data_IF_465052450796
#
_entry.id   IF_465052450796
#
_cell.length_a   1.000
_cell.length_b   1.000
_cell.length_c   1.000
_cell.angle_alpha   90.00
_cell.angle_beta   90.00
_cell.angle_gamma   90.00
#
_symmetry.space_group_name_H-M   'P 1'
#
loop_
_entity.id
_entity.type
_entity.pdbx_description
1 polymer ?
#
# COMPACT_ATOMS: atom_id res chain seq x y z
N UNK A 1 53.54 -1.12 55.50
CA UNK A 1 53.30 -0.52 54.34
C UNK A 1 51.74 -1.79 53.83
N UNK A 2 50.82 -1.68 54.63
CA UNK A 2 49.56 -2.24 54.10
C UNK A 2 48.78 -1.69 53.16
N UNK A 3 48.98 -2.95 52.06
CA UNK A 3 48.63 -2.59 50.36
C UNK A 3 46.76 -3.01 51.04
N UNK A 4 45.86 -2.12 50.39
CA UNK A 4 43.92 -2.26 50.35
C UNK A 4 44.05 -2.65 48.98
N UNK A 5 43.09 -4.09 48.87
CA UNK A 5 42.27 -4.75 47.85
C UNK A 5 41.39 -4.01 47.58
N UNK A 6 41.07 -3.35 46.92
CA UNK A 6 39.73 -2.48 46.27
C UNK A 6 39.24 -3.90 45.03
N UNK A 7 37.88 -4.56 45.61
CA UNK A 7 36.84 -5.02 44.83
C UNK A 7 36.47 -4.24 43.80
N UNK A 8 36.78 -4.37 43.04
CA UNK A 8 35.50 -3.22 42.08
C UNK A 8 34.62 -4.46 42.00
N UNK A 9 32.96 -4.23 42.12
CA UNK A 9 31.95 -4.95 42.08
C UNK A 9 31.45 -4.41 40.48
N UNK A 10 31.75 -5.07 39.49
CA UNK A 10 31.28 -4.56 38.02
C UNK A 10 29.54 -4.98 38.15
N UNK A 11 29.04 -3.72 38.33
CA UNK A 11 27.55 -3.85 37.90
C UNK A 11 27.87 -4.32 36.85
N UNK A 12 26.99 -5.93 36.29
CA UNK A 12 26.34 -6.36 34.78
C UNK A 12 25.09 -5.19 34.78
N UNK A 13 24.99 -4.08 33.87
CA UNK A 13 24.22 -3.34 33.31
C UNK A 13 23.27 -4.39 32.22
N UNK A 14 22.06 -4.69 32.69
CA UNK A 14 20.88 -5.38 32.51
C UNK A 14 20.87 -4.49 31.03
N UNK A 15 20.81 -4.81 29.57
CA UNK A 15 20.52 -4.33 28.40
C UNK A 15 19.19 -4.65 28.91
N UNK A 16 18.46 -3.75 29.14
CA UNK A 16 17.00 -3.46 28.39
C UNK A 16 16.38 -3.99 26.58
N UNK A 17 15.92 -4.53 26.23
CA UNK A 17 15.52 -4.61 24.77
C UNK A 17 15.52 -3.05 24.32
N UNK A 18 16.36 -2.96 23.51
CA UNK A 18 16.47 -1.36 22.64
C UNK A 18 15.17 -1.11 22.54
N UNK A 19 14.61 0.31 23.35
CA UNK A 19 13.16 1.06 22.86
C UNK A 19 13.11 1.22 21.56
N UNK A 20 12.06 0.22 20.87
CA UNK A 20 11.69 0.29 19.81
C UNK A 20 11.71 2.18 19.41
N UNK A 21 12.72 2.61 18.03
CA UNK A 21 12.69 4.25 17.70
C UNK A 21 11.37 4.14 17.36
N UNK A 22 11.27 5.76 17.94
CA UNK A 22 9.78 6.71 18.09
C UNK A 22 9.65 6.46 16.81
N UNK A 23 8.26 5.82 17.00
CA UNK A 23 7.49 5.18 15.20
C UNK A 23 7.13 6.40 14.37
N UNK A 24 7.58 6.65 13.56
CA UNK A 24 7.82 7.91 12.41
C UNK A 24 6.39 7.57 12.17
N UNK A 25 5.71 8.97 12.68
CA UNK A 25 4.30 10.01 12.00
C UNK A 25 4.60 9.87 10.53
N UNK A 26 3.90 9.65 9.48
CA UNK A 26 4.20 10.48 8.18
C UNK A 26 2.65 11.44 8.43
N UNK A 27 3.28 12.71 7.66
CA UNK A 27 1.83 12.99 7.13
C UNK A 27 1.80 12.64 5.25
N UNK A 28 0.54 12.24 4.63
CA UNK A 28 0.37 12.62 3.12
C UNK A 28 -0.36 13.59 2.84
N UNK A 29 -0.48 14.41 1.67
CA UNK A 29 -1.77 14.76 1.06
C UNK A 29 -1.44 14.53 -0.01
N UNK A 30 -2.85 14.82 -0.59
CA UNK A 30 -2.91 14.10 -2.20
C UNK A 30 -4.59 15.13 -2.46
N UNK A 31 -4.26 14.65 -3.93
CA UNK A 31 -6.11 14.78 -4.55
C UNK A 31 -5.20 13.95 -6.19
N UNK A 32 -6.43 13.90 -7.21
CA UNK A 32 -6.30 13.76 -8.70
C UNK A 32 -7.38 15.11 -9.39
N UNK A 33 -6.87 14.71 -10.37
CA UNK A 33 -7.95 15.55 -11.63
C UNK A 33 -7.45 16.81 -11.26
N UNK A 34 -6.34 17.64 -11.08
CA UNK A 34 -5.38 18.93 -10.78
C UNK A 34 -5.85 20.09 -10.99
N UNK A 35 -5.29 19.97 -12.79
CA UNK A 35 -5.56 21.69 -13.54
C UNK A 35 -5.57 21.44 -15.28
N UNK A 36 -5.62 22.01 -15.35
CA UNK A 36 -5.27 22.48 -16.85
C UNK A 36 -4.69 23.78 -17.04
N UNK A 37 -4.07 24.76 -18.05
CA UNK A 37 -3.67 25.46 -17.74
C UNK A 37 -4.20 26.93 -18.05
N UNK A 38 -5.19 27.15 -16.29
CA UNK A 38 -6.34 27.77 -16.15
C UNK A 38 -6.21 28.32 -14.37
N UNK A 39 -5.09 27.34 -14.05
CA UNK A 39 -4.51 27.75 -12.02
C UNK A 39 -5.42 27.21 -11.58
N UNK A 40 -6.34 25.85 -12.32
CA UNK A 40 -7.19 25.39 -11.10
C UNK A 40 -6.80 24.70 -10.08
N UNK A 41 -5.89 24.31 -9.55
CA UNK A 41 -5.03 23.17 -8.71
C UNK A 41 -4.17 24.34 -8.14
N UNK A 42 -4.39 25.65 -8.19
CA UNK A 42 -3.50 26.61 -6.97
C UNK A 42 -4.32 26.64 -5.45
N UNK A 43 -5.59 26.77 -5.38
CA UNK A 43 -6.21 26.46 -4.53
C UNK A 43 -6.15 25.34 -3.64
N UNK A 44 -5.78 24.22 -4.26
CA UNK A 44 -6.22 22.91 -3.51
C UNK A 44 -4.29 23.05 -3.16
N UNK A 45 -3.24 23.26 -4.03
CA UNK A 45 -1.83 22.88 -3.71
C UNK A 45 -1.68 24.29 -2.37
N UNK A 46 -2.53 25.26 -2.02
CA UNK A 46 -1.91 26.08 -0.74
C UNK A 46 -2.77 25.44 0.27
N UNK A 47 -3.65 23.91 0.39
CA UNK A 47 -3.75 23.18 1.59
C UNK A 47 -3.04 22.01 2.21
N UNK A 48 -1.58 22.01 1.28
CA UNK A 48 -0.52 20.76 1.36
C UNK A 48 0.36 20.90 2.47
N UNK A 49 0.55 20.38 3.50
CA UNK A 49 1.71 20.83 4.67
C UNK A 49 3.22 21.01 4.04
N UNK A 50 3.78 21.54 4.65
CA UNK A 50 5.42 21.74 4.20
C UNK A 50 6.13 20.42 4.26
N UNK A 51 5.74 19.52 5.59
CA UNK A 51 6.37 18.42 5.80
C UNK A 51 5.80 17.16 5.41
N UNK A 52 4.71 17.16 4.30
CA UNK A 52 3.84 15.54 3.84
C UNK A 52 4.52 14.90 2.85
N UNK A 53 4.29 14.13 2.71
CA UNK A 53 4.85 13.30 1.29
C UNK A 53 3.29 13.59 0.50
N UNK A 54 3.73 14.16 -0.78
CA UNK A 54 2.68 14.70 -1.95
C UNK A 54 2.40 13.26 -2.57
N UNK A 55 1.19 12.76 -3.13
CA UNK A 55 0.52 11.89 -3.67
C UNK A 55 -0.50 12.85 -4.64
N UNK A 56 -0.65 12.11 -6.28
CA UNK A 56 -1.37 12.59 -7.14
C UNK A 56 -2.00 11.74 -7.32
N UNK A 57 -3.62 11.30 -7.71
CA UNK A 57 -4.04 9.95 -7.79
C UNK A 57 -4.50 10.26 -9.27
N UNK A 58 -3.63 10.84 -10.46
CA UNK A 58 -4.02 10.91 -12.04
C UNK A 58 -4.67 12.14 -12.12
N UNK A 59 -4.28 12.32 -13.63
CA UNK A 59 -4.80 13.75 -14.12
C UNK A 59 -4.17 14.76 -13.62
N UNK A 60 -2.91 14.44 -13.25
CA UNK A 60 -2.24 15.54 -13.09
C UNK A 60 -2.04 17.03 -13.59
N UNK A 61 -2.18 17.03 -15.34
CA UNK A 61 -2.10 18.21 -16.38
C UNK A 61 -3.01 17.64 -17.20
N UNK A 62 -4.42 18.14 -17.39
CA UNK A 62 -5.20 18.38 -18.30
C UNK A 62 -4.70 19.09 -19.58
N UNK A 63 -4.75 18.79 -20.53
CA UNK A 63 -5.75 17.73 -20.94
C UNK A 63 -5.57 16.41 -21.69
N UNK A 64 -4.22 16.53 -22.25
CA UNK A 64 -3.34 15.60 -22.97
C UNK A 64 -2.12 15.22 -21.81
N UNK A 65 -1.46 16.00 -20.75
CA UNK A 65 -0.27 15.47 -20.46
C UNK A 65 0.61 16.24 -20.81
N UNK A 66 0.68 17.07 -21.96
CA UNK A 66 1.73 17.78 -22.63
C UNK A 66 2.57 18.32 -21.80
N UNK A 67 4.22 17.98 -21.94
CA UNK A 67 5.51 18.48 -21.07
C UNK A 67 5.31 20.29 -21.07
N UNK A 68 4.90 20.62 -22.31
CA UNK A 68 4.79 22.04 -22.61
C UNK A 68 3.66 22.73 -20.95
N UNK A 69 2.49 21.89 -21.46
CA UNK A 69 0.83 22.31 -20.14
C UNK A 69 1.60 22.09 -19.10
N UNK A 70 2.44 20.98 -18.34
CA UNK A 70 2.93 20.78 -17.29
C UNK A 70 3.75 21.74 -16.61
N UNK A 71 4.67 22.25 -17.92
CA UNK A 71 5.38 23.32 -17.71
C UNK A 71 5.01 24.90 -17.04
N UNK A 72 3.95 25.02 -17.67
CA UNK A 72 2.89 26.34 -17.69
C UNK A 72 2.64 26.77 -16.13
N UNK A 73 3.16 28.22 -16.35
CA UNK A 73 2.93 28.80 -14.80
C UNK A 73 1.43 29.08 -14.61
N UNK A 74 0.48 28.73 -15.20
CA UNK A 74 -0.39 28.14 -15.23
C UNK A 74 -1.22 27.21 -14.97
N UNK A 75 -0.53 26.25 -15.71
CA UNK A 75 -0.25 24.47 -15.07
C UNK A 75 0.17 23.92 -14.00
N UNK A 76 0.45 22.67 -13.64
CA UNK A 76 1.02 21.90 -13.15
C UNK A 76 2.19 22.73 -12.01
N UNK A 77 3.26 22.82 -12.78
CA UNK A 77 4.40 23.54 -12.84
C UNK A 77 3.87 24.81 -11.83
N UNK A 78 2.61 25.81 -11.89
CA UNK A 78 2.46 26.87 -10.94
C UNK A 78 1.34 26.55 -10.27
N UNK A 79 1.34 25.51 -9.79
CA UNK A 79 0.33 24.63 -8.34
C UNK A 79 0.80 23.86 -7.62
N UNK A 80 0.70 22.85 -7.81
CA UNK A 80 1.47 21.65 -7.29
C UNK A 80 2.95 21.11 -7.45
N UNK A 81 3.31 21.76 -8.73
CA UNK A 81 4.38 21.35 -9.32
C UNK A 81 5.62 22.21 -8.06
N UNK A 82 5.18 23.01 -7.15
CA UNK A 82 5.81 23.18 -6.16
C UNK A 82 6.15 22.75 -5.29
N UNK A 83 5.57 20.88 -5.59
CA UNK A 83 5.98 20.27 -4.17
C UNK A 83 6.82 18.79 -5.15
N UNK A 84 6.84 19.08 -6.04
CA UNK A 84 7.56 17.81 -7.27
C UNK A 84 8.39 17.55 -6.71
N UNK A 85 9.58 17.77 -6.26
CA UNK A 85 10.66 17.18 -5.27
C UNK A 85 10.49 15.77 -4.70
N UNK A 86 9.02 15.82 -3.59
CA UNK A 86 8.44 15.39 -2.94
C UNK A 86 6.66 15.07 -3.25
N UNK A 87 6.62 14.72 -4.45
CA UNK A 87 5.75 14.24 -5.22
C UNK A 87 6.10 12.69 -5.59
N UNK A 88 4.79 11.96 -5.54
CA UNK A 88 4.83 10.41 -6.03
C UNK A 88 3.74 10.10 -6.67
N UNK A 89 3.34 10.72 -8.04
CA UNK A 89 2.29 10.45 -8.75
C UNK A 89 1.79 9.28 -9.05
N UNK A 90 0.23 8.97 -9.56
CA UNK A 90 0.15 8.08 -10.35
C UNK A 90 -0.68 9.11 -11.29
N UNK A 91 -0.89 8.12 -12.48
CA UNK A 91 -1.12 8.52 -13.79
C UNK A 91 -2.17 8.33 -14.29
N UNK A 92 -2.89 9.20 -15.11
CA UNK A 92 -4.15 9.14 -15.32
C UNK A 92 -4.47 9.08 -17.14
N UNK A 93 -5.91 9.25 -17.39
CA UNK A 93 -6.48 8.89 -18.88
C UNK A 93 -5.57 10.66 -19.65
N UNK A 94 -5.64 11.51 -18.56
CA UNK A 94 -5.56 12.85 -19.26
C UNK A 94 -3.82 12.57 -19.24
N UNK A 95 -3.17 12.05 -18.85
CA UNK A 95 -1.59 11.93 -18.77
C UNK A 95 -1.16 11.22 -19.25
N UNK A 96 -2.00 10.08 -19.76
CA UNK A 96 -1.51 8.75 -20.74
C UNK A 96 -1.72 8.93 -21.98
N UNK A 97 -2.72 9.94 -22.15
CA UNK A 97 -2.97 10.22 -23.80
C UNK A 97 -2.51 11.32 -24.12
N UNK A 98 -1.15 11.30 -24.75
CA UNK A 98 -0.25 12.90 -25.38
C UNK A 98 -0.31 12.28 -26.94
N UNK A 99 -1.32 12.23 -27.44
CA UNK A 99 -1.57 11.80 -28.77
C UNK A 99 -1.79 13.57 -29.49
N UNK A 100 -1.47 14.31 -29.12
CA UNK A 100 -1.84 15.73 -29.52
C UNK A 100 -0.66 16.64 -29.25
N UNK A 101 0.44 15.60 -28.18
CA UNK A 101 2.02 16.87 -28.21
C UNK A 101 2.68 16.00 -28.96
N UNK A 102 2.79 14.96 -28.69
CA UNK A 102 4.01 13.81 -29.18
C UNK A 102 4.14 12.94 -29.39
N UNK A 103 3.46 11.83 -28.26
CA UNK A 103 3.52 10.32 -28.19
C UNK A 103 3.40 9.76 -26.66
N UNK A 104 2.33 9.24 -26.75
CA UNK A 104 1.16 8.88 -25.40
C UNK A 104 2.38 8.79 -24.08
N UNK A 105 1.69 9.41 -22.95
CA UNK A 105 2.18 9.33 -21.63
C UNK A 105 3.24 10.31 -21.55
N UNK A 106 4.36 10.68 -22.57
CA UNK A 106 5.64 11.06 -22.57
C UNK A 106 5.67 12.40 -21.74
N UNK A 107 5.01 13.39 -21.66
CA UNK A 107 5.16 14.59 -21.53
C UNK A 107 4.70 14.79 -19.49
N UNK A 108 3.95 13.56 -18.78
CA UNK A 108 3.95 12.77 -17.70
C UNK A 108 5.55 12.38 -17.37
N UNK A 109 6.19 11.28 -17.85
CA UNK A 109 7.32 11.19 -17.40
C UNK A 109 8.54 11.96 -17.58
N UNK A 110 8.26 12.70 -18.79
CA UNK A 110 9.26 13.83 -19.01
C UNK A 110 9.04 14.66 -17.81
N UNK A 111 8.71 15.04 -17.37
CA UNK A 111 8.25 16.24 -16.03
C UNK A 111 8.69 15.26 -15.09
N UNK A 112 8.27 14.24 -14.73
CA UNK A 112 8.24 13.90 -13.31
C UNK A 112 9.33 13.20 -13.16
N UNK A 113 10.27 12.42 -14.08
CA UNK A 113 11.42 11.37 -14.17
C UNK A 113 12.38 12.41 -14.48
N UNK A 114 11.88 13.83 -15.35
CA UNK A 114 12.70 14.31 -16.22
C UNK A 114 13.10 13.86 -17.58
N UNK A 115 13.35 14.94 -18.64
CA UNK A 115 13.61 14.87 -19.91
C UNK A 115 14.96 13.38 -20.29
N UNK A 116 14.30 12.52 -20.86
CA UNK A 116 15.74 11.87 -21.03
C UNK A 116 15.92 10.87 -20.09
N UNK A 117 15.20 10.85 -18.99
CA UNK A 117 15.37 9.88 -17.65
C UNK A 117 14.98 8.65 -18.79
N UNK A 118 16.13 7.70 -19.30
CA UNK A 118 15.98 6.50 -20.07
C UNK A 118 14.99 5.28 -19.17
N UNK A 119 15.67 4.07 -19.13
CA UNK A 119 15.22 3.33 -18.84
C UNK A 119 15.26 3.26 -17.00
N UNK A 120 15.12 4.21 -16.09
CA UNK A 120 14.74 4.17 -14.80
C UNK A 120 14.06 3.05 -14.43
N UNK A 121 14.03 2.28 -13.79
CA UNK A 121 13.18 1.41 -13.10
C UNK A 121 12.43 1.94 -12.31
N UNK A 122 11.74 0.48 -11.10
CA UNK A 122 10.40 1.19 -10.33
C UNK A 122 10.86 2.48 -9.27
N UNK A 123 12.31 2.95 -9.19
CA UNK A 123 12.48 3.96 -8.55
C UNK A 123 12.32 5.25 -8.66
N UNK A 124 11.82 5.58 -9.86
CA UNK A 124 11.73 6.73 -10.57
C UNK A 124 10.40 7.44 -9.86
N UNK A 125 10.53 8.52 -9.72
CA UNK A 125 9.11 9.24 -9.37
C UNK A 125 7.93 8.97 -9.50
N UNK A 126 7.79 8.62 -11.09
CA UNK A 126 6.44 8.47 -12.01
C UNK A 126 6.67 6.67 -11.83
N UNK A 127 7.90 5.66 -11.79
CA UNK A 127 7.84 4.33 -11.67
C UNK A 127 8.96 4.37 -13.43
N UNK A 128 9.12 3.07 -14.33
CA UNK A 128 9.24 3.09 -15.23
C UNK A 128 8.37 3.67 -16.40
N UNK A 129 8.97 4.47 -17.19
CA UNK A 129 8.81 5.10 -18.61
C UNK A 129 7.87 4.32 -19.29
N UNK A 130 6.29 4.42 -19.80
CA UNK A 130 5.41 3.59 -20.74
C UNK A 130 4.75 2.08 -19.82
N UNK A 131 5.22 2.42 -18.04
CA UNK A 131 4.56 1.22 -17.35
C UNK A 131 3.63 2.22 -16.15
N UNK A 132 4.19 2.99 -15.40
CA UNK A 132 3.86 3.92 -14.55
C UNK A 132 3.21 3.30 -13.39
N UNK A 133 3.55 2.12 -13.18
CA UNK A 133 3.54 1.15 -11.75
C UNK A 133 4.78 1.41 -11.03
N UNK A 134 4.61 1.51 -9.51
CA UNK A 134 5.89 1.55 -9.01
C UNK A 134 5.44 1.36 -7.26
N UNK A 135 6.80 0.56 -6.44
CA UNK A 135 6.39 0.74 -4.96
C UNK A 135 7.23 1.81 -4.16
N UNK A 136 7.25 2.10 -3.10
CA UNK A 136 8.56 2.89 -2.12
C UNK A 136 7.76 3.00 -0.40
N UNK A 137 8.65 3.17 0.22
CA UNK A 137 8.54 2.87 2.01
C UNK A 137 8.54 4.29 1.98
N UNK A 138 7.43 5.11 3.08
CA UNK A 138 7.60 5.96 4.29
C UNK A 138 7.23 5.67 5.04
N UNK A 139 8.17 5.93 6.20
CA UNK A 139 8.30 5.26 7.73
C UNK A 139 7.81 3.89 7.90
N UNK A 140 6.81 3.97 8.36
CA UNK A 140 6.51 2.32 8.91
C UNK A 140 4.85 1.57 7.30
N UNK A 141 5.33 2.49 6.33
CA UNK A 141 4.35 2.19 5.57
C UNK A 141 4.82 1.27 4.03
N UNK A 142 3.98 0.64 3.41
CA UNK A 142 4.33 0.48 2.14
C UNK A 142 3.62 1.06 1.02
N UNK A 143 3.70 2.15 0.18
CA UNK A 143 3.16 2.30 -1.01
C UNK A 143 2.85 1.68 -2.44
N UNK A 144 2.15 1.76 -2.79
CA UNK A 144 1.24 0.97 -4.29
C UNK A 144 1.08 1.90 -5.14
N UNK A 145 1.55 2.20 -6.11
CA UNK A 145 1.35 3.22 -7.51
C UNK A 145 0.46 2.31 -8.16
N UNK A 146 -0.48 2.13 -8.98
CA UNK A 146 -0.80 1.30 -9.93
C UNK A 146 -1.36 2.16 -11.17
N UNK A 147 -1.22 2.01 -12.34
CA UNK A 147 -1.28 2.74 -13.45
C UNK A 147 -2.89 1.63 -13.92
N UNK A 148 -4.19 2.49 -13.61
CA UNK A 148 -5.34 2.26 -14.17
C UNK A 148 -5.52 2.30 -15.65
N UNK A 149 -4.75 2.66 -16.27
CA UNK A 149 -5.07 3.04 -17.82
C UNK A 149 -4.56 1.63 -18.00
N UNK A 150 -4.92 0.31 -18.19
CA UNK A 150 -4.45 -1.10 -18.34
C UNK A 150 -5.91 -1.70 -18.50
N UNK A 151 -7.09 -0.91 -18.64
CA UNK A 151 -8.60 -1.20 -18.65
C UNK A 151 -8.97 -1.74 -19.76
N UNK A 152 -7.81 -2.50 -20.86
CA UNK A 152 -8.21 -2.80 -21.77
C UNK A 152 -9.70 -2.12 -23.19
N UNK A 153 -9.57 -0.63 -23.04
CA UNK A 153 -10.04 0.29 -23.19
C UNK A 153 -9.27 0.60 -24.79
N UNK A 154 -9.77 1.05 -26.07
CA UNK A 154 -8.62 1.77 -27.21
C UNK A 154 -7.55 2.42 -26.69
N UNK A 155 -7.60 2.89 -25.71
CA UNK A 155 -6.34 4.20 -25.10
C UNK A 155 -6.18 3.59 -23.99
N UNK A 156 -5.59 2.22 -23.69
CA UNK A 156 -4.90 1.50 -22.97
C UNK A 156 -3.09 1.31 -23.10
N UNK A 157 -3.17 2.03 -21.91
CA UNK A 157 -1.31 2.76 -21.64
C UNK A 157 -0.52 2.31 -20.56
N UNK A 158 -0.74 0.79 -21.10
CA UNK A 158 0.23 0.10 -20.11
C UNK A 158 -0.35 -1.52 -20.22
N UNK A 159 0.67 -2.67 -20.03
CA UNK A 159 0.38 -4.23 -19.86
C UNK A 159 -0.30 -4.90 -18.32
N UNK A 160 -1.44 -5.01 -18.79
CA UNK A 160 -2.28 -5.37 -17.37
C UNK A 160 -1.74 -6.36 -17.02
N UNK A 161 -0.99 -7.71 -17.82
CA UNK A 161 -0.17 -9.02 -17.28
C UNK A 161 0.80 -8.63 -16.45
N UNK A 162 1.54 -7.71 -17.08
CA UNK A 162 3.10 -7.21 -16.21
C UNK A 162 2.38 -6.29 -15.28
N UNK A 163 1.88 -5.44 -15.01
CA UNK A 163 1.83 -4.92 -13.97
C UNK A 163 1.11 -5.77 -12.82
N UNK A 164 -0.40 -7.10 -12.93
CA UNK A 164 -0.18 -7.79 -12.28
C UNK A 164 0.74 -8.82 -11.26
N UNK A 165 1.63 -9.22 -12.67
CA UNK A 165 2.71 -10.26 -12.04
C UNK A 165 3.54 -9.46 -11.36
N UNK A 166 3.85 -7.98 -11.75
CA UNK A 166 4.81 -7.26 -10.73
C UNK A 166 4.01 -7.15 -9.26
N UNK A 167 3.00 -6.64 -9.52
CA UNK A 167 2.05 -6.34 -7.80
C UNK A 167 2.19 -7.79 -7.21
N UNK A 168 2.25 -8.61 -7.59
CA UNK A 168 1.70 -9.98 -6.69
C UNK A 168 3.94 -10.40 -6.31
N UNK A 169 4.55 -9.87 -7.39
CA UNK A 169 6.00 -9.62 -6.83
C UNK A 169 6.23 -8.94 -5.29
N UNK A 170 5.77 -7.55 -5.92
CA UNK A 170 5.58 -6.65 -4.77
C UNK A 170 5.13 -6.91 -3.12
N UNK A 171 3.69 -7.25 -3.10
CA UNK A 171 3.47 -7.39 -2.44
C UNK A 171 3.98 -8.67 -1.55
N UNK A 172 4.23 -9.29 -2.11
CA UNK A 172 5.08 -10.68 -0.98
C UNK A 172 6.32 -10.24 -0.62
N UNK A 173 6.90 -9.36 -1.26
CA UNK A 173 8.08 -8.46 -1.11
C UNK A 173 7.85 -7.73 -0.15
N UNK A 174 6.58 -7.22 0.43
CA UNK A 174 6.14 -6.58 1.42
C UNK A 174 6.55 -6.85 2.75
N UNK A 175 7.56 -6.25 3.43
CA UNK A 175 7.46 -6.47 5.13
C UNK A 175 7.01 -5.53 6.22
N UNK A 176 5.89 -4.46 5.59
CA UNK A 176 5.58 -3.66 6.31
C UNK A 176 4.11 -3.88 6.73
N UNK A 177 4.03 -3.28 7.92
CA UNK A 177 2.80 -3.49 8.67
C UNK A 177 1.39 -3.20 7.85
N UNK A 178 1.81 -1.71 7.36
CA UNK A 178 0.57 -1.32 6.84
C UNK A 178 1.12 -0.78 5.22
N UNK A 179 -0.65 -1.01 4.54
CA UNK A 179 -0.30 -0.56 2.58
C UNK A 179 -0.80 -0.05 2.51
N UNK A 180 -0.50 1.10 2.00
CA UNK A 180 -1.64 1.99 0.83
C UNK A 180 -1.17 1.74 -0.61
N UNK A 181 -2.33 1.83 -1.09
CA UNK A 181 -2.50 1.54 -2.87
C UNK A 181 -2.60 2.78 -3.15
N UNK A 182 -2.77 3.16 -4.43
CA UNK A 182 -3.61 4.49 -5.02
C UNK A 182 -2.95 4.31 -6.48
N UNK A 183 -3.99 5.01 -7.00
CA UNK A 183 -4.74 4.72 -9.21
C UNK A 183 -5.68 6.23 -9.00
N UNK A 184 -5.79 5.92 -10.19
CA UNK A 184 -6.82 7.13 -10.63
C UNK A 184 -8.26 6.88 -10.89
N UNK A 185 -8.57 5.33 -12.02
CA UNK A 185 -9.67 5.37 -12.40
C UNK A 185 -10.35 4.42 -11.02
N UNK A 186 -11.56 4.65 -10.28
CA UNK A 186 -12.16 4.35 -9.15
C UNK A 186 -13.24 2.68 -9.36
N UNK A 187 -13.30 1.79 -8.52
CA UNK A 187 -13.72 0.85 -8.50
C UNK A 187 -15.34 0.96 -8.57
N UNK A 188 -15.43 1.93 -7.94
CA UNK A 188 -16.70 2.24 -8.46
C UNK A 188 -17.32 4.26 -7.34
N UNK A 189 -17.62 5.06 -8.36
CA UNK A 189 -17.81 6.48 -8.17
C UNK A 189 -19.49 6.39 -7.76
N UNK A 190 -19.78 7.52 -6.67
CA UNK A 190 -20.80 8.27 -6.66
C UNK A 190 -21.54 9.34 -7.48
N UNK A 191 -21.34 9.06 -8.95
CA UNK A 191 -21.45 9.74 -10.14
C UNK A 191 -21.61 9.09 -11.05
N UNK A 192 -22.92 9.59 -12.23
CA UNK A 192 -23.15 9.01 -13.43
C UNK A 192 -22.24 9.52 -14.63
N UNK A 193 -21.46 10.47 -14.32
CA UNK A 193 -20.36 10.57 -15.18
C UNK A 193 -19.51 9.96 -16.29
N UNK A 194 -18.63 8.93 -15.23
CA UNK A 194 -17.86 8.05 -15.64
C UNK A 194 -18.15 6.74 -15.36
N UNK A 195 -19.33 5.96 -15.64
CA UNK A 195 -20.05 4.95 -15.43
C UNK A 195 -19.70 3.88 -16.13
N UNK A 196 -19.07 3.75 -17.59
CA UNK A 196 -18.74 3.36 -18.75
C UNK A 196 -16.75 2.80 -18.18
N UNK A 197 -16.43 3.09 -17.73
CA UNK A 197 -14.79 3.03 -17.25
C UNK A 197 -14.29 3.00 -15.55
N UNK A 198 -15.28 2.77 -14.72
CA UNK A 198 -15.43 1.98 -13.72
C UNK A 198 -15.31 0.59 -13.29
N UNK A 199 -14.73 0.35 -12.18
CA UNK A 199 -14.51 -1.13 -11.84
C UNK A 199 -13.83 -2.37 -12.77
N UNK A 200 -12.76 -1.25 -13.27
CA UNK A 200 -11.87 -1.87 -14.17
C UNK A 200 -10.56 -3.26 -13.45
N UNK A 201 -10.27 -2.68 -12.47
CA UNK A 201 -9.44 -3.27 -11.57
C UNK A 201 -10.42 -3.96 -10.01
N UNK A 202 -11.78 -4.28 -10.34
CA UNK A 202 -12.34 -5.11 -9.30
C UNK A 202 -13.16 -6.16 -9.93
N UNK A 203 -13.21 -5.92 -11.87
CA UNK A 203 -13.54 -7.13 -12.25
C UNK A 203 -12.23 -8.29 -12.99
N UNK A 204 -12.75 -9.50 -13.02
CA UNK A 204 -11.59 -10.81 -13.33
C UNK A 204 -10.68 -10.20 -15.07
N UNK A 205 -9.29 -10.42 -14.95
CA UNK A 205 -8.69 -9.81 -16.06
C UNK A 205 -7.99 -11.67 -16.92
N UNK A 206 -8.95 -12.10 -17.48
CA UNK A 206 -8.59 -12.81 -18.64
C UNK A 206 -9.50 -13.60 -18.08
N UNK A 207 -10.44 -13.81 -16.91
CA UNK A 207 -10.91 -15.26 -16.30
C UNK A 207 -10.33 -15.21 -14.81
N UNK A 208 -9.19 -15.02 -14.39
CA UNK A 208 -8.32 -14.72 -13.46
C UNK A 208 -8.13 -13.69 -12.41
N UNK A 209 -7.60 -13.97 -11.09
CA UNK A 209 -7.44 -12.58 -10.26
C UNK A 209 -7.43 -11.39 -10.64
N UNK A 210 -7.93 -10.42 -10.22
CA UNK A 210 -8.26 -8.80 -10.64
C UNK A 210 -7.06 -8.38 -9.52
N UNK A 211 -6.66 -7.03 -9.66
CA UNK A 211 -5.90 -6.06 -9.12
C UNK A 211 -6.20 -5.99 -7.17
N UNK A 212 -7.55 -5.50 -7.38
CA UNK A 212 -8.31 -5.40 -5.96
C UNK A 212 -7.93 -6.63 -5.07
N UNK A 213 -8.49 -7.94 -5.57
CA UNK A 213 -8.24 -9.50 -5.13
C UNK A 213 -7.48 -9.34 -4.80
N UNK A 214 -6.02 -9.37 -5.41
CA UNK A 214 -4.77 -9.16 -4.91
C UNK A 214 -4.50 -8.44 -4.27
N UNK A 215 -5.00 -6.89 -3.80
CA UNK A 215 -5.02 -6.21 -2.66
C UNK A 215 -5.37 -6.67 -1.70
N UNK A 216 -6.95 -7.36 -2.02
CA UNK A 216 -7.15 -7.68 -0.67
C UNK A 216 -7.18 -9.08 0.03
N UNK A 217 -6.20 -9.80 -0.19
CA UNK A 217 -5.86 -11.20 -0.25
C UNK A 217 -4.20 -10.70 0.45
N UNK A 218 -3.62 -9.76 0.29
CA UNK A 218 -2.35 -9.35 0.61
C UNK A 218 -2.75 -8.42 1.80
N UNK A 219 -3.74 -7.97 2.29
CA UNK A 219 -4.08 -7.41 3.49
C UNK A 219 -3.80 -5.99 3.54
N UNK A 220 -4.16 -5.31 2.36
CA UNK A 220 -3.41 -3.95 1.86
C UNK A 220 -4.98 -2.98 2.69
N UNK A 221 -4.98 -2.02 3.13
CA UNK A 221 -5.17 -1.33 4.88
C UNK A 221 -6.41 0.03 3.60
N UNK A 222 -5.94 0.58 2.65
CA UNK A 222 -6.48 1.45 2.06
C UNK A 222 -6.12 2.12 1.09
N UNK A 223 -7.09 2.12 -0.17
CA UNK A 223 -6.99 2.68 -1.66
C UNK A 223 -7.61 4.32 -1.58
N UNK A 224 -6.82 4.80 -1.96
CA UNK A 224 -6.75 6.19 -2.52
C UNK A 224 -6.99 6.61 -4.17
N UNK A 225 -8.34 6.95 -4.78
CA UNK A 225 -8.42 7.14 -6.36
C UNK A 225 -9.18 8.53 -6.96
N UNK A 226 -8.89 8.90 -8.06
CA UNK A 226 -9.07 10.06 -8.59
C UNK A 226 -10.36 9.65 -9.47
N UNK A 227 -10.23 10.55 -10.97
CA UNK A 227 -11.16 10.47 -11.75
C UNK A 227 -12.55 10.85 -11.99
N UNK A 228 -13.15 10.91 -10.98
CA UNK A 228 -14.38 11.32 -10.57
C UNK A 228 -14.20 12.48 -9.67
N UNK A 229 -14.66 13.70 -10.50
CA UNK A 229 -14.15 14.90 -10.04
C UNK A 229 -15.23 14.75 -8.56
N UNK A 230 -15.34 14.33 -7.46
CA UNK A 230 -15.86 14.61 -6.26
C UNK A 230 -14.72 13.72 -4.98
N UNK A 231 -15.09 14.00 -3.86
CA UNK A 231 -14.60 13.35 -2.29
C UNK A 231 -15.89 12.43 -2.69
N UNK A 232 -15.01 11.08 -2.23
CA UNK A 232 -16.08 10.18 -1.49
C UNK A 232 -15.55 8.84 -0.57
N UNK A 233 -16.06 8.83 0.44
CA UNK A 233 -15.49 8.09 1.63
C UNK A 233 -16.67 6.57 1.76
N UNK A 234 -15.46 5.42 1.89
CA UNK A 234 -16.23 4.14 1.53
C UNK A 234 -15.85 3.54 3.05
N UNK A 235 -17.08 2.58 3.62
CA UNK A 235 -16.64 1.48 4.35
C UNK A 235 -15.32 1.05 3.82
N UNK A 236 -14.94 0.03 4.25
CA UNK A 236 -14.06 -1.12 4.13
C UNK A 236 -15.12 -2.43 3.54
N UNK A 237 -14.13 -2.55 1.92
CA UNK A 237 -15.41 -3.10 0.84
C UNK A 237 -14.73 -4.98 1.01
N UNK A 238 -15.35 -5.86 0.72
CA UNK A 238 -14.87 -6.98 0.49
C UNK A 238 -13.91 -7.46 -0.16
N UNK A 239 -13.53 -9.12 -1.20
CA UNK A 239 -12.74 -9.42 -1.96
C UNK A 239 -13.13 -9.18 -3.13
N UNK A 240 -14.65 -8.94 -3.43
CA UNK A 240 -15.17 -8.61 -4.70
C UNK A 240 -15.37 -6.97 -5.33
N UNK A 241 -14.70 -6.04 -4.48
CA UNK A 241 -14.77 -4.75 -4.29
C UNK A 241 -16.22 -4.47 -4.85
N UNK A 242 -17.39 -4.76 -4.50
CA UNK A 242 -18.87 -4.43 -4.39
C UNK A 242 -19.59 -4.39 -3.15
N UNK A 243 -19.13 -4.32 -1.93
CA UNK A 243 -20.00 -4.59 -1.12
C UNK A 243 -18.85 -4.76 0.58
N UNK A 244 -19.63 -4.11 1.87
CA UNK A 244 -19.26 -4.30 2.67
C UNK A 244 -18.46 -5.53 3.95
N UNK A 245 -17.03 -5.03 4.10
CA UNK A 245 -16.49 -6.26 4.91
C UNK A 245 -15.91 -5.31 6.04
N UNK A 246 -16.02 -5.83 7.15
CA UNK A 246 -15.21 -5.43 8.52
C UNK A 246 -13.85 -5.55 8.17
N UNK A 247 -13.08 -6.53 7.44
CA UNK A 247 -12.08 -7.46 7.51
C UNK A 247 -11.43 -6.48 5.96
N UNK A 248 -12.13 -5.66 5.16
CA UNK A 248 -11.95 -5.50 3.76
C UNK A 248 -10.55 -4.38 3.66
N UNK A 249 -10.76 -3.79 2.44
CA UNK A 249 -10.04 -2.26 2.10
C UNK A 249 -10.84 -1.72 2.60
N UNK A 250 -10.17 -0.38 3.36
CA UNK A 250 -11.35 1.15 2.84
C UNK A 250 -10.50 2.04 2.11
N UNK A 251 -11.29 2.62 1.14
CA UNK A 251 -11.27 3.00 0.19
C UNK A 251 -11.76 4.63 -0.07
N UNK A 252 -11.20 5.49 -1.41
CA UNK A 252 -11.92 6.82 -1.30
C UNK A 252 -11.13 7.07 -2.62
N UNK A 253 -12.57 8.39 -3.28
CA UNK A 253 -12.12 8.75 -3.99
C UNK A 253 -12.02 10.28 -3.66
N UNK A 254 -10.81 11.46 -4.30
CA UNK A 254 -10.07 12.65 -3.82
C UNK A 254 -10.18 13.13 -5.62
N UNK A 255 -10.95 13.04 -6.37
CA UNK A 255 -10.88 13.85 -7.78
C UNK A 255 -11.29 15.38 -7.72
N UNK A 256 -10.91 15.52 -6.57
CA UNK A 256 -11.21 17.44 -6.08
C UNK A 256 -10.36 18.32 -6.39
N UNK A 257 -8.92 18.07 -6.90
CA UNK A 257 -7.82 18.58 -6.97
C UNK A 257 -7.89 19.99 -7.85
N UNK A 258 -8.63 19.97 -8.96
CA UNK A 258 -8.60 21.38 -9.36
C UNK A 258 -10.29 21.37 -10.59
N UNK A 259 -10.57 20.23 -11.35
CA UNK A 259 -11.09 20.32 -12.85
C UNK A 259 -12.76 20.41 -12.10
N UNK A 260 -13.28 20.65 -12.78
CA UNK A 260 -15.05 21.20 -12.04
C UNK A 260 -15.74 20.03 -11.52
N UNK A 261 -15.99 20.06 -10.30
CA UNK A 261 -16.85 18.79 -10.15
C UNK A 261 -18.09 18.53 -10.02
N UNK A 262 -17.98 17.13 -10.47
CA UNK A 262 -19.23 16.39 -10.47
C UNK A 262 -20.43 16.24 -9.22
N UNK A 263 -21.84 15.73 -9.68
CA UNK A 263 -22.35 16.14 -8.89
C UNK A 263 -22.42 14.52 -8.39
N UNK A 264 -23.21 14.90 -7.09
CA UNK A 264 -23.08 13.18 -6.48
C UNK A 264 -24.80 13.13 -7.33
N UNK A 265 -24.86 11.76 -8.40
CA UNK A 265 -25.88 11.16 -8.39
C UNK A 265 -26.75 10.03 -8.43
N UNK A 266 -25.28 9.22 -7.72
CA UNK A 266 -25.79 7.96 -6.95
C UNK A 266 -24.89 7.67 -5.92
N UNK A 267 -26.23 6.55 -5.48
CA UNK A 267 -26.07 5.96 -3.71
C UNK A 267 -25.07 4.45 -3.95
N UNK A 268 -24.27 4.18 -3.78
CA UNK A 268 -23.35 2.83 -3.83
C UNK A 268 -23.29 2.02 -2.26
N UNK A 269 -23.19 1.23 -2.42
CA UNK A 269 -22.48 0.33 -1.64
C UNK A 269 -21.70 0.60 -0.41
N UNK A 270 -22.06 0.76 1.10
CA UNK A 270 -21.28 1.28 1.70
C UNK A 270 -20.56 2.46 1.78
N UNK A 271 -20.96 3.46 1.23
CA UNK A 271 -20.37 5.02 1.25
C UNK A 271 -21.22 5.69 2.16
N UNK A 272 -20.16 6.48 2.99
CA UNK A 272 -20.22 7.16 4.54
C UNK A 272 -20.59 8.30 4.39
N UNK A 273 -19.80 8.66 3.24
CA UNK A 273 -19.64 10.36 3.09
C UNK A 273 -19.27 10.48 1.52
N UNK A 274 -20.13 11.50 0.96
CA UNK A 274 -19.65 12.67 -0.36
C UNK A 274 -19.68 14.05 0.17
N UNK A 275 -18.87 14.65 -1.16
CA UNK A 275 -18.85 16.07 -1.15
C UNK A 275 -18.27 16.27 -2.70
N UNK A 276 -19.22 17.27 -3.42
CA UNK A 276 -18.88 17.87 -4.43
C UNK A 276 -18.66 19.09 -4.53
N UNK A 277 -16.83 19.36 -3.80
CA UNK A 277 -16.32 20.32 -3.56
C UNK A 277 -14.50 20.38 -3.86
N UNK A 278 -14.13 21.02 -3.98
CA UNK A 278 -12.46 21.26 -3.97
C UNK A 278 -11.77 21.35 -2.87
N UNK A 279 -10.79 20.24 -2.78
CA UNK A 279 -10.42 20.07 -1.33
C UNK A 279 -9.13 18.73 -1.70
N UNK A 280 -8.26 18.55 -0.56
CA UNK A 280 -7.35 17.57 -0.40
C UNK A 280 -7.63 16.46 0.71
N UNK A 281 -7.42 14.94 0.35
CA UNK A 281 -7.25 14.29 1.86
C UNK A 281 -5.55 14.68 2.30
N UNK A 282 -5.68 14.65 3.54
CA UNK A 282 -4.55 14.90 4.33
C UNK A 282 -4.55 13.17 5.49
N UNK A 283 -3.81 12.52 5.44
CA UNK A 283 -3.30 11.57 5.67
C UNK A 283 -2.41 11.28 7.08
N UNK A 284 -3.20 11.16 8.42
CA UNK A 284 -1.77 10.82 9.16
C UNK A 284 -1.31 9.49 9.51
N UNK A 285 -0.38 8.74 8.91
CA UNK A 285 0.15 7.29 9.01
C UNK A 285 1.01 7.21 10.93
N UNK A 286 0.61 6.18 11.01
CA UNK A 286 1.14 5.87 12.31
C UNK A 286 1.35 4.38 11.85
N UNK A 287 2.30 3.27 12.97
CA UNK A 287 3.34 2.04 12.28
C UNK A 287 1.26 0.85 12.28
N UNK A 288 0.51 1.20 12.73
CA UNK A 288 -0.40 0.20 13.07
C UNK A 288 -1.86 0.80 12.77
N UNK A 289 -1.92 2.09 12.50
CA UNK A 289 -3.34 2.82 12.28
C UNK A 289 -2.82 4.28 11.45
N UNK A 290 -4.14 4.64 10.86
CA UNK A 290 -4.28 5.79 10.06
C UNK A 290 -5.37 6.68 10.76
N UNK A 291 -5.05 7.89 10.23
CA UNK A 291 -6.06 8.91 10.72
C UNK A 291 -6.15 9.74 9.23
N UNK A 292 -7.13 10.40 8.52
CA UNK A 292 -7.36 10.59 7.55
C UNK A 292 -8.01 12.49 7.90
N UNK A 293 -8.40 13.23 6.87
CA UNK A 293 -8.75 14.65 6.48
C UNK A 293 -9.13 14.50 5.64
N UNK A 294 -11.05 15.12 5.00
CA UNK A 294 -10.60 16.06 3.90
C UNK A 294 -10.88 17.24 3.85
N UNK A 295 -10.06 17.88 3.44
CA UNK A 295 -10.20 19.30 3.13
C UNK A 295 -10.18 20.39 2.60
N UNK A 296 -11.13 21.12 2.55
CA UNK A 296 -11.54 22.08 1.55
C UNK A 296 -10.52 23.21 1.44
N UNK A 297 -11.22 24.24 -0.16
CA UNK A 297 -10.54 24.90 -0.60
C UNK A 297 -10.68 26.45 0.55
N UNK A 298 -11.42 26.56 1.64
CA UNK A 298 -11.90 27.43 2.71
C UNK A 298 -10.99 27.06 3.86
N UNK A 299 -9.82 25.69 4.00
CA UNK A 299 -9.35 25.05 4.94
C UNK A 299 -10.25 24.78 6.10
N UNK A 300 -11.76 24.21 5.76
CA UNK A 300 -12.63 23.84 6.49
C UNK A 300 -12.36 21.91 6.49
N UNK A 301 -12.41 21.20 7.46
CA UNK A 301 -12.36 19.91 7.33
C UNK A 301 -13.73 19.49 7.20
N UNK A 302 -13.84 19.13 6.29
CA UNK A 302 -15.63 18.82 6.09
C UNK A 302 -15.96 16.86 6.67
N UNK A 303 -14.74 16.12 6.23
CA UNK A 303 -14.71 14.38 6.75
C UNK A 303 -13.67 14.53 7.50
N UNK A 304 -13.55 13.49 8.22
CA UNK A 304 -12.50 13.09 8.94
C UNK A 304 -12.80 12.00 9.65
N UNK A 305 -12.01 11.21 10.15
CA UNK A 305 -11.82 9.88 11.08
C UNK A 305 -10.47 8.96 10.84
N UNK A 306 -10.75 7.86 11.47
CA UNK A 306 -8.97 6.73 11.84
C UNK A 306 -10.00 5.41 11.40
N UNK A 307 -8.75 4.70 11.03
CA UNK A 307 -8.84 3.24 11.21
C UNK A 307 -7.58 2.49 11.60
N UNK A 308 -7.75 1.37 11.65
CA UNK A 308 -6.70 0.57 11.99
C UNK A 308 -6.36 0.14 10.96
N UNK A 309 -4.73 -0.27 11.06
CA UNK A 309 -4.50 -0.84 9.50
C UNK A 309 -4.61 -2.84 9.99
N UNK A 310 -5.21 -3.03 9.08
CA UNK A 310 -4.89 -4.88 8.84
C UNK A 310 -4.38 -5.00 9.25
N UNK A 311 -3.93 -6.28 9.77
CA UNK A 311 -3.17 -6.89 9.74
C UNK A 311 -3.05 -7.53 8.30
N UNK A 312 -2.14 -7.52 7.50
CA UNK A 312 -2.83 -8.59 6.47
C UNK A 312 -3.45 -10.20 7.35
N UNK A 313 -4.75 -10.05 7.25
CA UNK A 313 -5.85 -11.08 7.65
C UNK A 313 -5.28 -12.81 7.20
N UNK A 314 -4.30 -12.56 7.36
CA UNK A 314 -3.82 -14.27 6.91
C UNK A 314 -5.04 -15.10 8.28
N UNK A 315 -6.15 -15.27 7.37
CA UNK A 315 -6.78 -15.99 8.76
C UNK A 315 -6.05 -17.18 9.44
N UNK A 316 -6.07 -16.65 10.85
CA UNK A 316 -5.77 -17.88 11.82
C UNK A 316 -6.54 -18.83 12.20
N UNK A 317 -6.97 -19.79 11.72
CA UNK A 317 -8.57 -20.06 12.22
C UNK A 317 -8.61 -20.63 13.26
N UNK A 318 -7.36 -21.10 14.34
CA UNK A 318 -7.66 -22.11 15.44
C UNK A 318 -6.89 -20.96 16.45
N UNK A 319 -6.51 -19.51 16.15
CA UNK A 319 -5.87 -18.00 16.86
C UNK A 319 -4.99 -18.98 17.23
N UNK A 320 -3.94 -19.95 17.12
CA UNK A 320 -2.67 -19.98 18.01
C UNK A 320 -1.50 -18.93 17.13
N UNK A 321 -1.90 -18.39 16.81
CA UNK A 321 -0.96 -17.46 16.28
C UNK A 321 0.13 -17.23 15.31
N UNK A 322 -0.24 -18.52 14.52
CA UNK A 322 -0.11 -19.07 13.23
C UNK A 322 -1.06 -18.61 11.98
N UNK A 323 -0.69 -17.73 11.00
CA UNK A 323 -1.52 -17.75 9.67
C UNK A 323 -1.54 -18.72 8.48
N UNK A 324 -2.78 -19.38 8.75
CA UNK A 324 -3.35 -20.53 8.22
C UNK A 324 -2.51 -20.70 6.97
N UNK A 325 -1.82 -19.92 6.06
CA UNK A 325 -1.38 -19.91 4.84
C UNK A 325 -0.10 -20.64 5.00
N UNK A 326 0.71 -19.85 6.51
CA UNK A 326 1.84 -20.23 6.80
C UNK A 326 1.98 -21.51 7.49
N UNK A 327 0.58 -22.08 7.94
CA UNK A 327 0.49 -23.63 8.09
C UNK A 327 0.43 -24.64 7.01
N UNK A 328 -0.22 -24.06 6.33
CA UNK A 328 -0.06 -24.89 4.49
C UNK A 328 0.98 -24.82 4.31
N UNK A 329 1.88 -24.41 4.49
CA UNK A 329 3.11 -24.15 3.48
C UNK A 329 4.67 -25.32 4.93
N UNK A 330 4.13 -24.96 6.08
CA UNK A 330 5.27 -25.59 6.94
C UNK A 330 4.46 -27.44 7.20
N UNK A 331 3.38 -27.47 6.65
CA UNK A 331 2.75 -28.33 6.79
C UNK A 331 2.12 -29.08 7.67
N UNK A 332 1.37 -27.75 8.71
CA UNK A 332 0.52 -28.17 9.80
C UNK A 332 -1.03 -27.76 9.53
N UNK A 333 -1.67 -27.96 10.71
CA UNK A 333 -3.35 -28.12 10.36
C UNK A 333 -3.64 -26.80 11.04
N UNK A 334 -4.54 -25.71 9.70
CA UNK A 334 -4.56 -24.73 9.82
C UNK A 334 -5.77 -24.44 11.21
N UNK A 335 -6.82 -25.57 11.50
CA UNK A 335 -8.07 -25.79 12.15
C UNK A 335 -7.69 -26.49 13.70
N UNK A 336 -6.31 -26.54 14.09
CA UNK A 336 -6.07 -27.44 15.17
C UNK A 336 -4.88 -26.74 15.91
N UNK A 337 -5.24 -25.37 17.08
CA UNK A 337 -4.48 -25.00 17.72
C UNK A 337 -3.36 -25.87 18.63
N UNK A 338 -3.66 -27.06 18.69
CA UNK A 338 -2.34 -28.30 19.83
C UNK A 338 -2.87 -29.35 19.02
N UNK A 339 -1.55 -30.13 19.42
CA UNK A 339 -2.15 -31.70 18.93
C UNK A 339 -1.04 -32.25 17.84
N UNK A 340 -1.23 -33.59 17.56
CA UNK A 340 -0.13 -33.82 16.48
C UNK A 340 -0.59 -33.49 15.40
N UNK A 341 1.07 -32.41 14.86
CA UNK A 341 1.15 -31.66 13.81
C UNK A 341 0.23 -30.33 13.49
N UNK A 342 -0.03 -30.09 14.46
CA UNK A 342 -1.16 -28.85 14.69
C UNK A 342 -0.07 -27.44 14.98
N UNK A 343 0.23 -26.83 16.15
CA UNK A 343 0.90 -26.09 16.32
C UNK A 343 2.57 -25.67 15.75
N UNK A 344 2.71 -24.98 14.96
CA UNK A 344 4.01 -24.92 14.27
C UNK A 344 5.25 -24.89 15.33
N UNK A 345 5.20 -24.62 16.28
CA UNK A 345 6.72 -24.67 17.77
C UNK A 345 6.77 -25.76 17.83
N UNK A 346 5.35 -26.72 18.44
CA UNK A 346 5.27 -28.06 18.74
C UNK A 346 6.10 -29.44 17.91
N UNK A 347 7.29 -29.14 17.58
CA UNK A 347 7.85 -30.19 16.77
C UNK A 347 7.65 -31.06 16.77
N UNK A 348 7.95 -31.66 17.74
CA UNK A 348 8.20 -33.01 18.59
C UNK A 348 6.94 -33.74 18.78
N UNK A 349 5.28 -33.07 18.93
CA UNK A 349 4.24 -32.90 19.31
C UNK A 349 4.03 -33.92 20.95
N UNK A 350 4.66 -32.73 21.99
CA UNK A 350 4.61 -32.97 22.68
C UNK A 350 3.96 -31.93 23.71
N UNK A 351 3.57 -30.95 23.16
CA UNK A 351 2.67 -30.17 23.31
C UNK A 351 3.66 -28.98 24.03
N UNK A 352 4.56 -28.81 24.02
CA UNK A 352 5.22 -27.89 24.65
C UNK A 352 6.33 -27.11 23.54
N UNK A 353 6.54 -25.89 23.57
CA UNK A 353 8.00 -25.70 22.99
C UNK A 353 8.67 -25.35 24.02
N UNK A 354 10.15 -26.04 23.56
CA UNK A 354 11.09 -26.42 24.56
C UNK A 354 12.33 -26.80 23.62
N UNK A 355 13.74 -27.37 24.26
CA UNK A 355 15.01 -27.62 24.23
C UNK A 355 14.42 -28.46 22.84
N UNK A 356 13.93 -29.59 23.06
CA UNK A 356 13.77 -30.79 22.19
C UNK A 356 13.61 -29.95 20.52
N UNK A 357 12.19 -29.45 20.72
CA UNK A 357 12.08 -28.40 19.26
C UNK A 357 13.12 -27.95 18.51
N UNK A 358 13.82 -26.84 19.67
CA UNK A 358 14.55 -26.11 18.56
C UNK A 358 15.99 -27.17 18.22
N UNK A 359 16.38 -28.40 18.90
CA UNK A 359 17.56 -29.36 18.40
C UNK A 359 17.00 -29.77 16.92
N UNK A 360 15.48 -30.28 17.27
CA UNK A 360 14.87 -30.21 15.23
C UNK A 360 15.52 -29.44 14.40
N UNK A 361 14.77 -28.05 14.68
CA UNK A 361 15.36 -26.59 13.89
C UNK A 361 16.90 -26.95 13.48
N UNK A 362 17.60 -26.97 14.86
CA UNK A 362 19.13 -26.25 14.82
C UNK A 362 19.70 -27.44 13.87
N UNK A 363 19.24 -29.00 13.72
CA UNK A 363 19.65 -30.29 13.39
C UNK A 363 19.63 -30.22 11.58
N UNK A 364 18.25 -29.23 11.42
CA UNK A 364 18.16 -28.70 9.54
C UNK A 364 18.76 -27.52 9.20
N UNK A 365 19.45 -26.87 9.77
CA UNK A 365 20.09 -25.32 9.58
C UNK A 365 20.74 -25.09 8.35
N UNK A 366 20.68 -24.20 7.86
CA UNK A 366 21.18 -24.28 6.38
C UNK A 366 21.30 -24.97 4.93
N UNK A 367 19.68 -25.79 5.52
CA UNK A 367 18.99 -26.99 4.75
C UNK A 367 17.83 -26.19 3.82
N UNK A 368 17.58 -26.17 2.40
CA UNK A 368 16.58 -25.54 2.17
C UNK A 368 14.94 -26.55 2.40
N UNK A 369 13.86 -25.84 2.26
CA UNK A 369 12.87 -26.41 3.41
C UNK A 369 11.58 -27.27 1.63
N UNK A 370 11.82 -28.06 1.23
CA UNK A 370 11.18 -29.39 0.71
C UNK A 370 10.14 -30.25 1.25
N UNK A 371 9.31 -30.67 0.65
CA UNK A 371 7.84 -31.25 1.04
C UNK A 371 8.36 -32.44 2.49
N UNK A 372 9.63 -32.80 2.59
CA UNK A 372 10.07 -33.83 3.56
C UNK A 372 10.63 -32.70 4.58
N UNK A 373 10.96 -32.05 4.89
CA UNK A 373 11.32 -31.01 6.02
C UNK A 373 11.01 -29.53 6.03
N UNK A 374 9.46 -29.01 5.28
CA UNK A 374 9.13 -27.95 5.29
C UNK A 374 8.44 -27.69 6.89
N UNK A 375 8.48 -28.80 7.77
CA UNK A 375 8.20 -28.05 9.44
C UNK A 375 8.56 -27.80 9.85
N UNK A 376 10.10 -27.39 9.40
CA UNK A 376 11.32 -26.81 10.16
C UNK A 376 11.51 -25.27 9.66
N UNK A 377 10.94 -25.08 8.66
CA UNK A 377 10.79 -23.66 8.36
C UNK A 377 9.64 -22.62 8.42
N UNK A 378 9.63 -22.18 9.78
CA UNK A 378 8.83 -21.51 10.84
C UNK A 378 8.51 -19.80 10.36
N UNK A 379 9.59 -19.41 10.40
CA UNK A 379 10.04 -18.29 9.92
C UNK A 379 10.15 -17.80 8.75
N UNK A 380 10.60 -16.37 8.43
CA UNK A 380 9.83 -15.55 8.74
C UNK A 380 8.03 -15.61 8.02
N UNK A 381 6.91 -14.82 8.48
CA UNK A 381 5.88 -14.76 8.23
C UNK A 381 5.44 -14.22 6.68
N UNK A 382 5.46 -14.58 5.60
CA UNK A 382 5.47 -16.01 5.27
C UNK A 382 6.64 -16.70 5.26
N UNK A 383 6.48 -18.38 5.64
CA UNK A 383 8.25 -18.96 5.30
C UNK A 383 8.94 -18.45 4.09
N UNK A 384 10.46 -18.56 4.08
CA UNK A 384 10.70 -18.10 3.22
C UNK A 384 11.73 -19.32 2.20
N UNK A 385 11.75 -20.56 2.30
CA UNK A 385 12.11 -21.81 1.92
C UNK A 385 13.25 -22.03 2.62
N UNK A 386 13.37 -21.55 3.57
CA UNK A 386 15.42 -21.81 3.93
C UNK A 386 15.22 -21.85 5.79
N UNK A 387 15.71 -22.83 5.71
CA UNK A 387 16.05 -23.15 7.40
C UNK A 387 16.95 -23.23 8.10
N UNK A 388 17.29 -21.65 8.88
CA UNK A 388 17.96 -20.85 9.10
C UNK A 388 17.76 -19.86 10.55
N UNK A 389 18.57 -19.09 9.98
CA UNK A 389 18.52 -18.65 12.27
C UNK A 389 17.12 -17.36 12.05
N UNK A 390 16.31 -17.37 11.13
CA UNK A 390 15.32 -16.87 11.85
C UNK A 390 14.13 -17.80 12.45
N UNK A 391 13.89 -19.00 11.81
CA UNK A 391 13.42 -20.10 12.17
C UNK A 391 13.68 -20.40 13.63
N UNK A 392 15.23 -20.48 14.11
CA UNK A 392 15.66 -20.64 15.52
C UNK A 392 14.89 -19.89 16.47
N UNK A 393 15.22 -18.48 15.66
CA UNK A 393 14.84 -17.28 17.00
C UNK A 393 13.56 -17.69 17.02
N UNK A 394 12.54 -17.42 16.24
CA UNK A 394 11.34 -17.81 16.08
C UNK A 394 10.54 -18.86 17.39
N UNK A 395 11.14 -20.11 16.87
CA UNK A 395 11.00 -21.07 17.99
C UNK A 395 11.60 -20.91 19.13
N UNK A 396 12.74 -20.38 19.53
CA UNK A 396 13.34 -20.03 20.69
C UNK A 396 12.58 -19.02 21.89
N UNK A 397 11.69 -17.42 20.74
CA UNK A 397 10.99 -17.07 21.65
C UNK A 397 9.87 -17.61 22.10
N UNK A 398 9.39 -18.61 21.60
CA UNK A 398 8.18 -19.16 22.37
C UNK A 398 8.67 -20.48 23.13
N UNK A 399 10.24 -20.33 23.67
CA UNK A 399 10.64 -21.46 24.36
C UNK A 399 9.48 -21.16 25.89
N UNK A 400 9.46 -22.51 26.36
CA UNK A 400 8.82 -22.86 27.54
C UNK A 400 6.91 -22.38 27.57
N UNK A 401 6.42 -22.25 25.89
CA UNK A 401 4.89 -21.68 25.75
C UNK A 401 4.24 -23.34 25.78
N UNK A 402 2.90 -23.49 25.53
CA UNK A 402 2.21 -24.47 25.33
C UNK A 402 0.99 -23.79 24.40
N UNK A 403 0.62 -25.16 23.54
CA UNK A 403 -0.90 -25.36 23.32
C UNK A 403 -1.54 -25.84 23.95
#
# INVERSE_FOLDING_TARGET
MRRVVIVAIIAAGLFGPASRSEAAITVVAGAGDITDTGNQGVATAALVPSNAQVITLGDNQYQDGCLSAFNSSSGYAGSWGAFKSRTRPAIGNHDSHDTSCSADGNGYFDYFNGVGSGTCDYTCPAGRRGEGWYSYTVGDWHFIVLNSECNGTPYDFCDHTAQLSWLTSDLAANTKFCTLAYWHRPIVAPSSTHTDDEGAFATPYLGGDNVWQKLYDNGVDLVLQGHDHVYARYARYNRAGNNTDPNGIRHFIVGTGGIGNYAVSETKPGQEYTASVRGIIKLTLNPTNYSWQFVDTTNTALDSGSDSCRSAARPDSDGDGWPDADEGTIGTNPNVSCGTSAWPADITNDRYADMSDVVQVTGRFGQAATQTNKRFNIAPSPPDANIDITDIVRETNLFATKC
#
